data_IF_000767872778
#
_entry.id   IF_000767872778
#
_cell.length_a   1.000
_cell.length_b   1.000
_cell.length_c   1.000
_cell.angle_alpha   90.00
_cell.angle_beta   90.00
_cell.angle_gamma   90.00
#
_symmetry.space_group_name_H-M   'P 1'
#
loop_
_entity.id
_entity.type
_entity.pdbx_description
1 polymer ?
#
# COMPACT_ATOMS: atom_id res chain seq x y z
N UNK A 1 -19.39 15.37 -8.33
CA UNK A 1 -20.07 14.40 -7.78
C UNK A 1 -18.84 12.98 -7.85
N UNK A 2 -18.39 12.91 -6.81
CA UNK A 2 -17.05 11.51 -6.75
C UNK A 2 -17.75 10.42 -6.58
N UNK A 3 -17.75 9.16 -7.76
CA UNK A 3 -17.75 7.64 -7.56
C UNK A 3 -17.35 7.11 -6.15
N UNK A 4 -18.02 7.16 -5.08
CA UNK A 4 -18.09 5.90 -3.98
C UNK A 4 -17.62 4.41 -4.46
N UNK A 5 -17.48 4.29 -5.66
CA UNK A 5 -16.98 2.81 -5.91
C UNK A 5 -15.62 2.20 -5.90
N UNK A 6 -15.55 1.52 -5.02
CA UNK A 6 -14.61 0.60 -4.71
C UNK A 6 -13.74 0.49 -3.73
N UNK A 7 -14.34 0.25 -2.09
CA UNK A 7 -14.36 0.18 -1.22
C UNK A 7 -14.96 -1.92 -1.32
N UNK A 8 -13.86 -2.28 -0.86
CA UNK A 8 -14.68 -3.80 -1.15
C UNK A 8 -15.67 -3.87 0.15
N UNK A 9 -16.79 -3.88 -0.11
CA UNK A 9 -17.88 -4.47 0.99
C UNK A 9 -16.96 -5.68 1.87
N UNK A 10 -17.45 -4.99 2.97
CA UNK A 10 -17.02 -5.81 4.51
C UNK A 10 -17.05 -7.54 3.85
N UNK A 11 -18.32 -8.07 2.95
CA UNK A 11 -18.63 -8.76 2.36
C UNK A 11 -18.37 -10.05 1.31
N UNK A 12 -17.42 -9.22 1.07
CA UNK A 12 -16.79 -9.91 -0.49
C UNK A 12 -15.56 -10.34 0.02
N UNK A 13 -14.99 -10.85 1.30
CA UNK A 13 -13.51 -11.22 1.34
C UNK A 13 -13.35 -12.65 1.29
N UNK A 14 -12.40 -12.79 0.20
CA UNK A 14 -11.89 -13.79 -0.19
C UNK A 14 -10.50 -14.07 -0.08
N UNK A 15 -10.13 -14.49 1.15
CA UNK A 15 -8.87 -15.21 1.87
C UNK A 15 -8.08 -15.60 0.38
N UNK A 16 -8.88 -16.39 -0.34
CA UNK A 16 -7.56 -17.30 -1.60
C UNK A 16 -7.39 -16.22 -2.40
N UNK A 17 -7.83 -15.51 -3.01
CA UNK A 17 -7.97 -13.87 -3.88
C UNK A 17 -6.50 -13.42 -2.96
N UNK A 18 -6.50 -12.86 -2.51
CA UNK A 18 -5.98 -12.39 -1.23
C UNK A 18 -4.34 -12.90 -0.84
N UNK A 19 -4.35 -14.34 -1.11
CA UNK A 19 -3.11 -15.05 -0.79
C UNK A 19 -2.67 -15.44 -1.97
N UNK A 20 -3.38 -15.22 -3.17
CA UNK A 20 -2.60 -15.44 -4.49
C UNK A 20 -2.27 -13.72 -4.74
N UNK A 21 -2.81 -12.41 -4.37
CA UNK A 21 -1.96 -11.49 -4.75
C UNK A 21 -1.53 -10.47 -3.72
N UNK A 22 -1.74 -11.10 -2.63
CA UNK A 22 -0.26 -10.42 -1.93
C UNK A 22 0.73 -11.74 -1.14
N UNK A 23 1.01 -12.53 -1.31
CA UNK A 23 2.14 -13.37 -1.29
C UNK A 23 1.85 -13.79 -0.12
N UNK A 24 1.16 -13.54 0.64
CA UNK A 24 0.73 -14.14 2.03
C UNK A 24 0.15 -15.69 2.27
N UNK A 25 0.29 -16.12 3.10
CA UNK A 25 -0.87 -17.80 3.42
C UNK A 25 -1.72 -17.29 4.02
N UNK A 26 -2.68 -18.06 3.09
CA UNK A 26 -4.29 -18.01 3.49
C UNK A 26 -4.39 -17.94 5.46
N UNK A 27 -3.35 -19.06 6.47
CA UNK A 27 -3.33 -18.69 7.55
C UNK A 27 -3.03 -17.59 8.29
N UNK A 28 -2.26 -16.64 7.40
CA UNK A 28 -1.69 -15.08 7.64
C UNK A 28 -2.86 -14.68 7.38
N UNK A 29 -3.30 -14.48 6.33
CA UNK A 29 -4.48 -13.40 5.99
C UNK A 29 -5.56 -13.50 6.77
N UNK A 30 -5.95 -14.80 7.28
CA UNK A 30 -6.96 -15.28 8.41
C UNK A 30 -6.79 -14.40 9.70
N UNK A 31 -5.43 -14.93 10.05
CA UNK A 31 -5.21 -14.05 11.44
C UNK A 31 -5.05 -12.90 11.12
N UNK A 32 -4.86 -11.60 10.30
CA UNK A 32 -4.27 -10.43 10.31
C UNK A 32 -5.99 -10.13 9.87
N UNK A 33 -6.84 -10.70 9.47
CA UNK A 33 -8.11 -10.44 9.62
C UNK A 33 -9.03 -10.69 10.91
N UNK A 34 -8.38 -11.11 11.75
CA UNK A 34 -9.29 -11.60 12.96
C UNK A 34 -8.71 -10.40 13.75
N UNK A 35 -7.60 -10.26 13.84
CA UNK A 35 -6.41 -9.35 14.45
C UNK A 35 -7.25 -7.81 14.43
N UNK A 36 -7.60 -7.52 12.85
CA UNK A 36 -8.30 -6.25 11.93
C UNK A 36 -9.19 -6.21 12.92
N UNK A 37 -10.38 -7.53 12.75
CA UNK A 37 -11.72 -7.24 13.42
C UNK A 37 -11.61 -7.10 14.82
N UNK A 38 -10.98 -7.52 15.80
CA UNK A 38 -10.68 -7.23 17.13
C UNK A 38 -10.31 -5.91 17.39
N UNK A 39 -10.07 -5.27 16.55
CA UNK A 39 -8.96 -3.72 16.94
C UNK A 39 -10.03 -2.90 16.20
N UNK A 40 -10.95 -2.84 15.14
CA UNK A 40 -11.83 -2.18 14.33
C UNK A 40 -13.15 -2.25 15.03
N UNK A 41 -13.40 -3.53 15.68
CA UNK A 41 -14.84 -3.66 16.53
C UNK A 41 -16.08 -3.48 15.27
N UNK A 42 -16.48 -2.42 15.48
CA UNK A 42 -18.49 -2.99 15.20
C UNK A 42 -18.45 -1.86 13.91
N UNK A 43 -17.21 -0.48 13.68
CA UNK A 43 -17.28 -0.25 12.69
C UNK A 43 -16.61 -0.15 11.31
N UNK A 44 -15.58 -1.65 11.27
CA UNK A 44 -14.95 -2.15 10.35
C UNK A 44 -14.14 -1.36 9.66
N UNK A 45 -13.37 -0.43 10.58
CA UNK A 45 -11.89 0.41 10.24
C UNK A 45 -11.67 0.73 11.18
N UNK A 46 -10.11 1.09 11.25
CA UNK A 46 -8.99 1.10 11.94
C UNK A 46 -9.04 2.84 12.41
N UNK A 47 -8.93 3.35 13.14
CA UNK A 47 -8.41 4.67 13.54
C UNK A 47 -7.26 4.45 13.70
N UNK A 48 -6.52 5.69 13.98
CA UNK A 48 -4.96 5.59 13.86
C UNK A 48 -4.39 5.00 15.28
N UNK A 49 -5.35 5.59 16.71
CA UNK A 49 -4.96 4.91 17.80
C UNK A 49 -5.27 3.06 17.53
N UNK A 50 -6.45 3.02 17.40
CA UNK A 50 -6.26 1.17 16.89
C UNK A 50 -5.55 0.63 15.84
N UNK A 51 -5.22 1.46 14.87
CA UNK A 51 -4.26 0.76 14.11
C UNK A 51 -2.50 0.56 14.74
N UNK A 52 -2.38 1.67 15.67
CA UNK A 52 -1.08 1.72 16.60
C UNK A 52 -0.67 0.63 17.30
N UNK A 53 -1.88 0.19 17.80
CA UNK A 53 -2.29 -1.05 19.06
C UNK A 53 -2.05 -2.07 18.23
N UNK A 54 -2.48 -2.34 17.08
CA UNK A 54 -2.28 -3.31 16.69
C UNK A 54 -0.97 -3.88 15.55
N UNK A 55 -0.49 -2.70 15.40
CA UNK A 55 1.45 -2.25 15.10
C UNK A 55 2.10 -2.94 15.22
N UNK A 56 1.68 -3.37 16.66
CA UNK A 56 2.91 -3.44 17.41
C UNK A 56 2.81 -5.11 17.57
N UNK A 57 2.12 -5.44 17.66
CA UNK A 57 1.81 -7.22 17.12
C UNK A 57 1.92 -7.69 15.93
N UNK A 58 2.09 -7.32 14.55
CA UNK A 58 2.11 -8.03 13.69
C UNK A 58 3.02 -7.87 13.39
N UNK A 59 3.45 -9.25 12.96
CA UNK A 59 4.84 -10.17 12.15
C UNK A 59 5.83 -9.24 10.96
N UNK A 60 7.36 -8.92 11.44
CA UNK A 60 7.98 -8.04 10.38
C UNK A 60 7.94 -6.69 11.29
N UNK A 61 7.01 -6.13 12.15
CA UNK A 61 7.34 -4.98 13.26
C UNK A 61 8.62 -4.70 14.07
N UNK A 62 9.04 -6.41 14.32
CA UNK A 62 9.78 -6.70 15.28
C UNK A 62 11.44 -6.23 14.87
N UNK A 63 11.48 -6.45 13.44
CA UNK A 63 12.91 -5.81 12.66
C UNK A 63 13.38 -4.31 12.70
N UNK A 64 12.04 -3.64 13.10
CA UNK A 64 12.27 -1.98 12.91
C UNK A 64 12.65 -1.62 14.65
N UNK A 65 13.23 -0.30 14.63
CA UNK A 65 13.74 0.45 15.93
C UNK A 65 12.61 1.41 16.43
N UNK A 66 11.93 0.07 17.56
CA UNK A 66 11.33 0.36 18.78
C UNK A 66 11.28 1.67 19.09
N UNK A 67 12.24 2.10 19.47
CA UNK A 67 12.43 4.06 19.85
C UNK A 67 11.37 4.95 18.85
N UNK A 68 11.07 4.70 17.76
CA UNK A 68 10.04 5.76 16.91
C UNK A 68 8.73 4.91 16.36
N UNK A 69 8.62 3.87 16.76
CA UNK A 69 7.34 3.06 16.46
C UNK A 69 6.36 3.78 16.37
N UNK A 70 5.80 4.73 17.19
CA UNK A 70 4.58 5.83 17.07
C UNK A 70 4.18 6.67 16.50
N UNK A 71 5.86 7.00 15.79
CA UNK A 71 5.99 7.96 14.77
C UNK A 71 5.84 7.57 13.39
N UNK A 72 6.84 6.03 13.51
CA UNK A 72 6.30 6.04 12.00
C UNK A 72 5.08 5.09 11.73
N UNK A 73 4.40 4.32 12.86
CA UNK A 73 3.19 3.91 12.58
C UNK A 73 2.05 5.19 12.26
N UNK A 74 2.23 6.16 12.65
CA UNK A 74 1.75 7.61 11.77
C UNK A 74 2.35 8.06 10.81
N UNK A 75 3.33 7.77 10.53
CA UNK A 75 3.79 8.04 8.97
C UNK A 75 2.95 6.62 7.63
N UNK A 76 2.64 5.78 8.35
CA UNK A 76 2.47 4.35 7.75
C UNK A 76 0.91 4.93 7.78
N UNK A 77 0.06 5.25 8.92
CA UNK A 77 -1.57 5.09 8.68
C UNK A 77 -1.47 6.36 7.64
N UNK A 78 -0.49 7.80 7.24
CA UNK A 78 -1.00 8.29 6.73
C UNK A 78 -0.79 8.10 5.20
N UNK A 79 0.49 7.66 5.35
CA UNK A 79 0.60 7.03 3.80
C UNK A 79 -0.84 6.15 3.23
N UNK A 80 -1.28 5.55 3.97
CA UNK A 80 -2.45 4.64 3.22
C UNK A 80 -3.72 4.87 3.55
N UNK A 81 -4.20 5.98 4.07
CA UNK A 81 -5.48 6.23 4.20
C UNK A 81 -5.37 7.06 2.98
N UNK A 82 -6.20 6.44 1.69
CA UNK A 82 -6.67 6.30 0.75
C UNK A 82 -7.52 8.01 0.54
N UNK A 83 -8.30 7.82 1.45
CA UNK A 83 -9.54 8.70 1.24
C UNK A 83 -9.40 9.96 2.56
N UNK A 84 -8.35 10.25 3.01
CA UNK A 84 -8.42 11.09 4.33
C UNK A 84 -9.58 11.04 5.18
N UNK A 85 -10.05 9.86 5.45
CA UNK A 85 -11.23 9.54 6.36
C UNK A 85 -10.12 9.95 7.56
N UNK A 86 -9.24 9.29 8.16
CA UNK A 86 -8.42 9.53 9.11
C UNK A 86 -9.06 7.70 9.98
N UNK A 87 -8.98 6.70 8.73
CA UNK A 87 -9.40 5.56 8.81
C UNK A 87 -8.99 4.80 7.89
N UNK A 88 -8.50 3.24 8.31
CA UNK A 88 -7.62 2.52 7.71
C UNK A 88 -9.13 1.45 7.06
N UNK A 89 -9.76 0.90 5.75
CA UNK A 89 -9.84 -0.43 5.73
C UNK A 89 -9.23 -1.45 5.80
N UNK A 90 -9.65 -2.14 5.93
CA UNK A 90 -9.01 -3.81 5.90
C UNK A 90 -8.45 -3.92 4.45
N UNK A 91 -8.40 -3.30 3.31
CA UNK A 91 -7.69 -3.84 2.10
C UNK A 91 -6.32 -2.59 1.95
N UNK A 92 -7.14 -1.38 2.67
CA UNK A 92 -5.28 -0.24 2.82
C UNK A 92 -4.59 -0.58 4.04
N UNK A 93 -5.39 -1.46 4.92
CA UNK A 93 -4.81 -2.31 6.05
C UNK A 93 -3.83 -3.43 5.78
N UNK A 94 -4.41 -4.03 4.82
CA UNK A 94 -3.59 -5.03 3.90
C UNK A 94 -2.43 -4.54 3.60
N UNK A 95 -2.38 -3.47 2.31
CA UNK A 95 -1.58 -2.85 2.10
C UNK A 95 -0.29 -2.51 2.74
N UNK A 96 -0.79 -1.85 3.94
CA UNK A 96 0.22 -1.55 4.78
C UNK A 96 1.39 -2.95 4.58
N UNK A 97 0.45 -3.80 5.52
CA UNK A 97 1.17 -5.33 6.18
C UNK A 97 2.40 -5.48 4.96
N UNK A 98 1.40 -5.78 3.78
CA UNK A 98 2.57 -6.27 2.59
C UNK A 98 3.95 -5.43 2.22
N UNK A 99 3.70 -3.72 2.61
CA UNK A 99 4.52 -3.15 2.51
C UNK A 99 5.70 -3.18 3.74
N UNK A 100 4.96 -3.40 4.84
CA UNK A 100 5.87 -3.24 5.97
C UNK A 100 6.58 -4.92 6.25
N UNK A 101 6.03 -5.98 5.50
CA UNK A 101 6.73 -7.20 5.43
C UNK A 101 8.09 -7.39 4.91
N UNK A 102 9.05 -7.64 5.74
CA UNK A 102 10.42 -7.74 5.24
C UNK A 102 10.91 -9.14 4.80
N UNK A 103 9.82 -9.54 5.28
CA UNK A 103 10.27 -11.22 4.83
C UNK A 103 9.55 -11.43 3.35
N UNK A 104 9.17 -10.64 2.54
CA UNK A 104 8.95 -10.22 0.83
C UNK A 104 10.05 -9.74 0.63
N UNK A 105 10.43 -10.09 -0.66
CA UNK A 105 11.30 -8.70 -1.34
C UNK A 105 10.45 -7.59 -1.87
N UNK A 106 11.54 -6.48 -1.79
CA UNK A 106 11.02 -5.52 -2.01
C UNK A 106 10.17 -5.23 -3.46
N UNK A 107 10.76 -5.77 -4.33
CA UNK A 107 10.06 -6.25 -5.78
C UNK A 107 8.50 -6.20 -5.92
N UNK A 108 8.46 -7.56 -5.29
CA UNK A 108 6.88 -8.27 -4.64
C UNK A 108 6.03 -7.73 -4.47
N UNK A 109 6.48 -7.01 -2.93
CA UNK A 109 5.96 -5.41 -1.94
C UNK A 109 5.73 -4.57 -2.58
N UNK A 110 6.25 -4.35 -3.65
CA UNK A 110 5.82 -2.96 -4.56
C UNK A 110 5.29 -3.35 -5.39
N UNK A 111 4.96 -3.92 -6.30
CA UNK A 111 4.57 -5.06 -7.43
C UNK A 111 3.18 -5.25 -6.47
N UNK A 112 2.66 -5.54 -5.76
CA UNK A 112 1.41 -5.93 -5.22
C UNK A 112 0.76 -4.39 -4.57
N UNK A 113 1.42 -3.64 -4.19
CA UNK A 113 0.86 -1.98 -3.85
C UNK A 113 0.51 -1.35 -5.38
N UNK A 114 1.14 -1.47 -6.69
CA UNK A 114 0.80 -1.52 -7.84
C UNK A 114 -0.35 -2.20 -8.69
N UNK A 115 -0.48 -3.63 -8.25
CA UNK A 115 -1.44 -4.54 -8.67
C UNK A 115 -3.21 -3.79 -8.02
N UNK A 116 -2.95 -3.58 -6.91
CA UNK A 116 -4.00 -3.69 -5.50
C UNK A 116 -4.59 -2.16 -5.80
N UNK A 117 -3.77 -1.07 -6.04
CA UNK A 117 -4.31 0.02 -6.94
C UNK A 117 -5.25 0.52 -8.32
N UNK A 118 -4.47 -0.72 -9.10
CA UNK A 118 -5.30 -0.80 -9.91
C UNK A 118 -5.63 -1.89 -10.69
N UNK A 119 -6.45 -3.05 -9.64
CA UNK A 119 -7.04 -3.94 -10.23
C UNK A 119 -8.28 -3.51 -11.38
N UNK A 120 -9.24 -2.88 -10.86
CA UNK A 120 -9.99 -2.59 -11.93
C UNK A 120 -9.52 -1.66 -13.38
N UNK A 121 -8.78 -1.00 -13.19
CA UNK A 121 -8.11 -0.47 -14.33
C UNK A 121 -7.22 -0.77 -14.68
N UNK A 122 -6.51 -1.38 -14.59
CA UNK A 122 -4.94 -2.62 -15.49
C UNK A 122 -5.86 -3.54 -16.61
N UNK A 123 -7.14 -4.25 -16.09
CA UNK A 123 -8.03 -4.87 -16.91
C UNK A 123 -8.06 -4.13 -17.85
N UNK A 124 -8.59 -2.68 -18.25
CA UNK A 124 -9.05 -2.10 -19.26
C UNK A 124 -8.04 -1.54 -19.65
N UNK A 125 -6.83 -0.92 -19.06
CA UNK A 125 -5.69 -0.52 -19.85
C UNK A 125 -4.96 -1.57 -20.29
N UNK A 126 -5.19 -2.96 -20.53
CA UNK A 126 -4.05 -4.07 -21.28
C UNK A 126 -2.33 -3.45 -20.25
N UNK A 127 -2.08 -3.40 -18.88
CA UNK A 127 -1.49 -3.57 -17.81
C UNK A 127 -0.49 -2.28 -18.00
N UNK A 128 -1.46 -0.88 -18.25
CA UNK A 128 -0.41 0.06 -18.43
C UNK A 128 -1.59 0.83 -17.36
N UNK A 129 -0.18 1.59 -16.44
CA UNK A 129 0.16 2.62 -15.17
C UNK A 129 -0.30 4.54 -15.95
N UNK A 130 -1.59 4.71 -15.90
CA UNK A 130 -1.62 6.27 -16.33
C UNK A 130 -0.93 7.11 -14.75
N UNK A 131 -1.06 8.43 -15.38
CA UNK A 131 -0.04 8.66 -14.89
C UNK A 131 -0.98 9.85 -13.86
N UNK A 132 -2.05 9.81 -13.67
CA UNK A 132 -2.94 9.92 -12.23
C UNK A 132 -2.44 8.97 -11.35
N UNK A 133 -2.78 7.72 -11.92
CA UNK A 133 -1.86 6.64 -10.84
C UNK A 133 -0.69 6.30 -10.67
N UNK A 134 0.44 6.58 -11.56
CA UNK A 134 1.59 6.70 -11.13
C UNK A 134 1.80 8.38 -10.18
N UNK A 135 1.41 8.97 -10.00
CA UNK A 135 1.32 10.00 -8.92
C UNK A 135 0.73 9.44 -7.40
N UNK A 136 -0.35 8.37 -7.83
CA UNK A 136 -0.97 8.32 -6.24
C UNK A 136 0.22 7.26 -5.77
N UNK A 137 0.57 5.87 -6.46
CA UNK A 137 1.38 5.13 -5.78
C UNK A 137 3.01 5.75 -5.30
N UNK A 138 3.11 6.80 -6.13
CA UNK A 138 4.87 7.40 -6.30
C UNK A 138 4.64 7.89 -4.79
N UNK A 139 3.31 8.63 -4.37
CA UNK A 139 3.09 9.58 -3.68
C UNK A 139 3.24 8.29 -2.13
N UNK A 140 2.47 7.46 -2.05
CA UNK A 140 2.61 6.22 -0.61
C UNK A 140 3.79 5.87 -0.71
N UNK A 141 4.85 5.77 -1.69
CA UNK A 141 6.09 4.97 -1.70
C UNK A 141 6.67 6.81 -1.14
N UNK A 142 6.47 7.59 -1.39
CA UNK A 142 7.13 9.11 -0.89
C UNK A 142 7.05 9.13 0.69
N UNK A 143 5.47 8.70 1.01
CA UNK A 143 5.53 8.86 2.32
C UNK A 143 5.95 7.66 3.47
N UNK A 144 5.82 6.59 2.55
CA UNK A 144 6.15 5.71 3.14
C UNK A 144 8.05 5.45 3.69
N UNK A 145 8.65 5.71 2.54
CA UNK A 145 10.26 5.91 2.50
C UNK A 145 10.69 7.42 3.19
N UNK A 146 9.65 8.53 3.49
CA UNK A 146 10.08 9.45 4.26
C UNK A 146 10.53 10.13 3.60
N UNK A 147 10.77 10.43 1.93
CA UNK A 147 11.29 11.41 1.01
C UNK A 147 10.22 12.39 0.47
N UNK A 148 10.69 13.54 0.22
CA UNK A 148 10.37 15.16 0.25
C UNK A 148 9.18 14.67 -0.72
N UNK A 149 7.73 15.19 -0.11
CA UNK A 149 6.49 15.59 -0.09
C UNK A 149 6.78 16.35 -1.52
N UNK A 150 5.91 16.55 -2.56
CA UNK A 150 5.92 16.57 -3.72
C UNK A 150 6.44 16.25 -5.15
N UNK A 151 7.46 15.84 -4.72
CA UNK A 151 8.48 14.70 -6.13
C UNK A 151 7.90 13.75 -6.73
N UNK A 152 6.62 13.57 -6.66
CA UNK A 152 5.91 12.42 -7.34
C UNK A 152 5.72 12.89 -9.17
N UNK A 153 5.64 14.34 -9.62
CA UNK A 153 5.63 14.88 -10.37
C UNK A 153 6.94 14.65 -11.04
N UNK A 154 7.91 14.88 -10.45
CA UNK A 154 9.65 14.73 -11.10
C UNK A 154 9.83 13.32 -11.09
N UNK A 155 9.47 12.14 -10.54
CA UNK A 155 9.28 11.18 -10.65
C UNK A 155 8.98 10.63 -11.86
N UNK A 156 7.26 11.21 -12.19
CA UNK A 156 6.49 10.25 -12.96
C UNK A 156 7.79 11.23 -14.29
N UNK A 157 7.86 12.35 -14.58
CA UNK A 157 8.50 12.81 -15.67
C UNK A 157 9.78 11.86 -16.31
N UNK A 158 10.64 11.28 -15.09
CA UNK A 158 11.26 10.54 -15.35
C UNK A 158 11.52 9.28 -15.50
N UNK A 159 10.33 8.57 -15.74
CA UNK A 159 9.69 7.40 -15.86
C UNK A 159 8.85 7.39 -17.04
N UNK A 160 8.51 8.74 -17.22
CA UNK A 160 7.53 8.70 -18.54
C UNK A 160 8.71 9.74 -19.32
N UNK A 161 9.73 9.37 -19.94
CA UNK A 161 10.18 9.97 -20.95
C UNK A 161 10.29 10.07 -22.29
N UNK A 162 9.34 9.84 -22.75
CA UNK A 162 8.57 9.62 -23.83
C UNK A 162 6.91 10.74 -23.85
N UNK A 163 6.45 11.18 -22.14
CA UNK A 163 5.16 12.38 -22.36
C UNK A 163 4.12 11.55 -22.54
N UNK A 164 3.89 10.29 -23.01
CA UNK A 164 3.10 9.56 -23.47
C UNK A 164 1.64 9.63 -22.08
N UNK A 165 1.74 9.95 -21.23
CA UNK A 165 0.51 10.40 -19.79
C UNK A 165 0.30 8.78 -19.44
N UNK A 166 1.39 7.94 -19.86
CA UNK A 166 1.16 5.85 -19.40
C UNK A 166 2.45 5.21 -19.43
N UNK A 167 2.94 4.79 -18.82
CA UNK A 167 3.67 4.10 -18.61
C UNK A 167 3.70 1.99 -18.39
N UNK A 168 4.46 1.10 -18.88
CA UNK A 168 4.03 0.07 -18.52
C UNK A 168 4.72 -0.16 -16.80
N UNK A 169 4.26 -1.60 -16.60
CA UNK A 169 4.60 -1.68 -15.03
C UNK A 169 5.95 -2.09 -14.72
N UNK A 170 6.59 -3.14 -15.63
CA UNK A 170 7.96 -2.70 -15.86
C UNK A 170 8.64 -1.38 -15.77
N UNK A 171 8.56 -0.58 -16.75
CA UNK A 171 9.12 0.56 -16.56
C UNK A 171 8.91 1.56 -15.14
N UNK A 172 7.59 1.65 -14.45
CA UNK A 172 7.51 1.92 -13.44
C UNK A 172 8.35 0.89 -12.20
N UNK A 173 7.91 -0.34 -11.91
CA UNK A 173 9.24 -1.39 -11.37
C UNK A 173 10.65 -1.08 -11.26
N UNK A 174 10.75 -1.04 -13.00
CA UNK A 174 12.74 -0.98 -13.02
C UNK A 174 13.21 0.82 -12.63
N UNK A 175 12.23 1.29 -12.82
CA UNK A 175 12.69 3.18 -11.65
C UNK A 175 12.88 2.96 -10.50
N UNK A 176 11.79 2.56 -10.46
CA UNK A 176 11.33 2.60 -8.34
C UNK A 176 12.60 1.31 -7.79
N UNK A 177 13.01 0.46 -8.08
CA UNK A 177 14.11 -0.37 -8.02
C UNK A 177 15.21 0.17 -7.93
N UNK A 178 15.40 0.88 -8.84
CA UNK A 178 17.19 1.60 -8.89
C UNK A 178 17.32 3.14 -8.39
N UNK A 179 15.85 3.60 -8.33
CA UNK A 179 15.97 4.80 -7.10
C UNK A 179 16.16 5.30 -5.79
N UNK A 180 17.30 5.89 -5.73
CA UNK A 180 17.86 5.86 -4.46
C UNK A 180 16.45 5.90 -3.18
N UNK A 181 15.89 7.42 -3.37
CA UNK A 181 14.89 7.50 -2.25
C UNK A 181 13.73 6.56 -1.79
N UNK A 182 13.73 5.15 -2.85
CA UNK A 182 12.80 4.48 -2.73
C UNK A 182 13.73 2.86 -2.35
N UNK A 183 14.76 3.23 -2.18
CA UNK A 183 15.97 1.89 -1.85
C UNK A 183 16.69 2.22 -0.26
N UNK A 184 16.50 3.57 -0.23
CA UNK A 184 16.70 3.67 1.26
C UNK A 184 16.41 2.48 2.14
N UNK A 185 17.09 1.65 3.01
CA UNK A 185 17.04 0.69 4.42
C UNK A 185 16.88 1.10 5.25
#
# INVERSE_FOLDING_TARGET
>A
MGARSSRLKYHEWDSDKLAQTSGLSRDEIDRLHIDFMKAAGNDGVLDMQEFIRVYTHFPGIEMQDTHNINQQARRIFRAFDRDNTNTLSFDEFLNVIVLINQTMPRYDRVEYLIRQNNIDKLKKNKGLISAEYGHQILRRLNDYYGSSAGKEHFYWKEIDTQNRGYVTEEEFMNYISNHADFNRK
#
